data_IF_249796340815
#
_entry.id   IF_249796340815
#
_cell.length_a   1.000
_cell.length_b   1.000
_cell.length_c   1.000
_cell.angle_alpha   90.00
_cell.angle_beta   90.00
_cell.angle_gamma   90.00
#
_symmetry.space_group_name_H-M   'P 1'
#
loop_
_entity.id
_entity.type
_entity.pdbx_description
1 polymer ?
#
# COMPACT_ATOMS: atom_id res chain seq x y z
N UNK A 1 15.02 1.96 5.31
CA UNK A 1 13.81 2.61 4.37
C UNK A 1 11.81 2.62 4.92
N UNK A 2 11.62 1.67 5.41
CA UNK A 2 9.80 1.96 5.78
C UNK A 2 9.73 3.12 6.64
N UNK A 3 10.11 3.06 7.54
CA UNK A 3 9.96 3.81 8.72
C UNK A 3 10.60 5.66 8.45
N UNK A 4 11.11 5.56 7.27
CA UNK A 4 11.26 7.06 6.71
C UNK A 4 10.43 7.64 5.65
N UNK A 5 9.72 6.77 5.47
CA UNK A 5 8.49 7.08 4.40
C UNK A 5 7.26 7.19 4.86
N UNK A 6 6.32 8.43 4.78
CA UNK A 6 5.08 8.82 4.96
C UNK A 6 4.33 8.00 5.01
N UNK A 7 4.34 7.31 3.64
CA UNK A 7 3.18 6.40 2.68
C UNK A 7 3.92 5.14 2.45
N UNK A 8 4.74 4.56 3.71
CA UNK A 8 5.08 3.34 3.31
C UNK A 8 4.22 2.23 3.26
N UNK A 9 4.20 1.02 2.20
CA UNK A 9 3.17 -0.05 1.75
C UNK A 9 4.16 -1.50 1.95
N UNK A 10 3.16 -2.50 2.12
CA UNK A 10 3.62 -3.70 2.49
C UNK A 10 2.73 -4.80 1.81
N UNK A 11 3.03 -5.46 1.12
CA UNK A 11 2.15 -6.68 0.72
C UNK A 11 2.22 -7.72 1.22
N UNK A 12 1.44 -8.40 1.66
CA UNK A 12 0.76 -9.46 2.28
C UNK A 12 2.21 -10.72 2.26
N UNK A 13 2.54 -10.86 1.75
CA UNK A 13 3.72 -11.88 1.14
C UNK A 13 5.23 -11.40 1.72
N UNK A 14 5.03 -10.58 2.73
CA UNK A 14 6.59 -10.04 2.82
C UNK A 14 6.88 -10.60 4.25
N UNK A 15 7.91 -10.24 4.94
CA UNK A 15 8.00 -10.63 6.16
C UNK A 15 7.67 -10.03 7.24
N UNK A 16 7.45 -10.54 8.22
CA UNK A 16 6.62 -10.07 9.21
C UNK A 16 6.93 -8.86 9.91
N UNK A 17 8.64 -8.64 9.84
CA UNK A 17 9.28 -7.64 10.21
C UNK A 17 8.87 -5.80 9.43
N UNK A 18 8.48 -6.27 8.17
CA UNK A 18 8.05 -5.33 7.34
C UNK A 18 6.77 -4.83 6.91
N UNK A 19 5.76 -5.77 7.62
CA UNK A 19 4.46 -5.69 7.52
C UNK A 19 4.38 -4.86 9.08
N UNK A 20 5.21 -4.94 9.82
CA UNK A 20 4.70 -4.26 11.37
C UNK A 20 5.80 -2.66 10.92
N UNK A 21 6.24 -2.54 10.13
CA UNK A 21 6.99 -1.44 10.07
C UNK A 21 6.11 -0.04 8.91
N UNK A 22 5.64 -0.92 7.85
CA UNK A 22 5.09 -0.15 6.81
C UNK A 22 3.63 0.10 7.49
N UNK A 23 3.48 1.78 7.16
CA UNK A 23 2.11 2.26 7.14
C UNK A 23 0.88 1.64 6.77
N UNK A 24 0.95 1.63 5.91
CA UNK A 24 -0.28 0.45 4.95
C UNK A 24 0.29 -0.82 4.37
N UNK A 25 -1.23 -1.48 4.34
CA UNK A 25 -1.20 -2.70 3.59
C UNK A 25 -2.24 -2.88 2.58
N UNK A 26 -1.23 -4.09 1.21
CA UNK A 26 -2.14 -4.33 0.56
C UNK A 26 -2.02 -5.95 0.87
N UNK A 27 -2.72 -6.34 -0.63
CA UNK A 27 -2.87 -7.86 -0.78
C UNK A 27 -1.88 -8.73 -1.59
N UNK A 28 -1.55 -9.85 -1.37
CA UNK A 28 -0.26 -10.39 -2.15
C UNK A 28 0.37 -10.01 -3.35
N UNK A 29 1.26 -10.07 -3.87
CA UNK A 29 2.16 -9.85 -5.01
C UNK A 29 1.57 -11.13 -6.28
N UNK A 30 1.37 -12.25 -5.67
CA UNK A 30 0.84 -12.84 -7.04
C UNK A 30 -0.43 -12.83 -7.20
N UNK A 31 -1.75 -11.60 -6.51
CA UNK A 31 -2.56 -11.39 -6.83
C UNK A 31 -2.50 -9.85 -7.68
N UNK A 32 -1.16 -9.71 -7.85
CA UNK A 32 -1.22 -8.53 -8.93
C UNK A 32 -1.70 -6.76 -7.56
N UNK A 33 -1.40 -7.07 -6.46
CA UNK A 33 -2.11 -6.15 -5.36
C UNK A 33 -1.53 -4.83 -5.83
N UNK A 34 -0.04 -5.03 -5.70
CA UNK A 34 0.80 -3.76 -6.02
C UNK A 34 0.10 -2.60 -6.97
N UNK A 35 -0.17 -3.39 -8.59
CA UNK A 35 -0.78 -2.78 -9.54
C UNK A 35 -2.27 -2.26 -9.14
N UNK A 36 -3.18 -3.34 -8.66
CA UNK A 36 -3.99 -2.90 -8.34
C UNK A 36 -4.12 -1.27 -7.20
N UNK A 37 -3.19 -1.57 -5.95
CA UNK A 37 -3.12 0.02 -5.09
C UNK A 37 -2.62 0.91 -5.68
N UNK A 38 -1.71 1.00 -7.18
CA UNK A 38 -1.39 2.03 -7.84
C UNK A 38 -2.70 2.48 -8.90
N UNK A 39 -3.65 2.07 -9.41
CA UNK A 39 -4.52 2.52 -9.96
C UNK A 39 -5.54 2.78 -9.26
N UNK A 40 -6.16 2.49 -7.91
CA UNK A 40 -6.67 2.84 -6.79
C UNK A 40 -5.95 4.23 -6.50
N UNK A 41 -5.10 4.32 -6.09
CA UNK A 41 -4.70 5.84 -5.96
C UNK A 41 -4.58 6.77 -6.81
N UNK A 42 -4.32 6.61 -8.06
CA UNK A 42 -4.81 7.02 -9.39
C UNK A 42 -5.95 8.19 -9.42
N UNK A 43 -6.95 6.36 -9.37
CA UNK A 43 -8.79 7.37 -9.42
C UNK A 43 -9.08 7.85 -8.17
N UNK A 44 -8.49 7.66 -6.69
CA UNK A 44 -8.59 8.39 -5.88
C UNK A 44 -7.99 9.86 -5.70
N UNK A 45 -6.67 10.15 -5.74
CA UNK A 45 -5.63 11.05 -6.33
C UNK A 45 -6.89 12.17 -7.32
N UNK A 46 -7.52 11.52 -8.90
CA UNK A 46 -7.77 12.37 -9.49
C UNK A 46 -9.51 12.96 -9.33
N UNK A 47 -10.13 12.14 -7.62
CA UNK A 47 -11.08 12.43 -7.34
C UNK A 47 -11.09 13.51 -5.97
N UNK A 48 -9.54 13.71 -5.82
CA UNK A 48 -9.41 14.62 -4.65
C UNK A 48 -9.65 13.65 -3.08
N UNK A 49 -9.19 12.48 -3.51
CA UNK A 49 -9.61 11.41 -1.81
C UNK A 49 -8.09 10.78 -1.58
N UNK A 50 -8.40 10.14 -0.67
CA UNK A 50 -7.44 8.77 -0.36
C UNK A 50 -7.99 7.98 -0.69
N UNK A 51 -7.17 7.04 -1.25
CA UNK A 51 -7.54 5.74 -1.83
C UNK A 51 -7.82 4.89 -0.46
N UNK A 52 -8.86 3.79 -0.58
CA UNK A 52 -9.72 3.17 0.07
C UNK A 52 -8.56 2.81 1.48
N UNK A 53 -7.69 1.51 1.03
CA UNK A 53 -6.88 0.99 1.90
C UNK A 53 -6.12 2.06 3.05
N UNK A 54 -6.09 3.20 2.50
CA UNK A 54 -5.30 4.73 2.92
C UNK A 54 -6.19 5.23 4.10
N UNK A 55 -6.76 4.56 5.34
CA UNK A 55 -7.40 5.25 6.08
C UNK A 55 -7.03 4.95 8.04
#
# INVERSE_FOLDING_TARGET
MLGAVPNSVAVSTVDKVVVQVARWHIGATADDAVVAAMKDIAVASAAGKLSAWMW
#
